data_IF_997583950118
#
_entry.id   IF_997583950118
#
_cell.length_a   1.000
_cell.length_b   1.000
_cell.length_c   1.000
_cell.angle_alpha   90.00
_cell.angle_beta   90.00
_cell.angle_gamma   90.00
#
_symmetry.space_group_name_H-M   'P 1'
#
loop_
_entity.id
_entity.type
_entity.pdbx_description
1 polymer ?
#
# COMPACT_ATOMS: atom_id res chain seq x y z
N UNK A 1 -27.30 24.04 -0.40
CA UNK A 1 -25.78 23.85 -0.55
C UNK A 1 -24.96 23.37 -1.51
N UNK A 2 -24.56 24.00 -2.15
CA UNK A 2 -23.85 22.83 -2.94
C UNK A 2 -22.47 21.76 -2.41
N UNK A 3 -22.64 20.88 -1.86
CA UNK A 3 -21.88 19.72 -1.27
C UNK A 3 -20.80 20.16 -1.54
N UNK A 4 -19.10 20.77 -0.99
CA UNK A 4 -17.90 21.04 -1.44
C UNK A 4 -17.70 19.62 -1.05
N UNK A 5 -17.77 18.60 -2.11
CA UNK A 5 -16.62 17.68 -2.73
C UNK A 5 -15.50 17.94 -2.55
N UNK A 6 -15.14 17.23 -1.48
CA UNK A 6 -13.68 17.79 -0.80
C UNK A 6 -13.19 16.40 -1.93
N UNK A 7 -11.72 17.36 -2.89
CA UNK A 7 -11.51 16.48 -4.17
C UNK A 7 -10.39 15.18 -3.32
N UNK A 8 -10.64 14.51 -3.99
CA UNK A 8 -9.91 13.04 -2.91
C UNK A 8 -8.15 13.41 -3.41
N UNK A 9 -7.26 12.90 -2.93
CA UNK A 9 -6.13 13.05 -3.19
C UNK A 9 -4.94 12.07 -4.27
N UNK A 10 -4.92 12.47 -4.86
CA UNK A 10 -3.98 11.47 -6.13
C UNK A 10 -3.17 11.05 -5.27
N UNK A 11 -3.42 9.57 -4.89
CA UNK A 11 -2.20 8.70 -4.09
C UNK A 11 -1.54 8.09 -5.06
N UNK A 12 -1.97 7.68 -6.02
CA UNK A 12 -0.59 7.34 -7.17
C UNK A 12 0.13 8.46 -7.40
N UNK A 13 -0.04 10.18 -7.66
CA UNK A 13 1.14 11.20 -7.69
C UNK A 13 1.83 10.96 -6.62
N UNK A 14 1.43 11.04 -5.64
CA UNK A 14 1.80 11.18 -3.93
C UNK A 14 2.91 9.94 -4.03
N UNK A 15 2.68 8.90 -3.89
CA UNK A 15 3.77 7.77 -4.05
C UNK A 15 4.42 7.81 -5.27
N UNK A 16 4.53 8.12 -5.94
CA UNK A 16 5.27 8.42 -7.31
C UNK A 16 6.54 9.88 -7.02
N UNK A 17 6.30 10.65 -6.51
CA UNK A 17 6.84 11.89 -5.53
C UNK A 17 7.45 11.27 -4.69
N UNK A 18 6.96 10.40 -3.73
CA UNK A 18 7.46 9.34 -2.29
C UNK A 18 8.76 8.40 -2.92
N UNK A 19 8.71 7.63 -3.98
CA UNK A 19 9.29 7.21 -4.81
C UNK A 19 10.72 7.54 -5.01
N UNK A 20 10.60 8.71 -6.12
CA UNK A 20 11.01 9.17 -6.77
C UNK A 20 12.20 10.03 -5.90
N UNK A 21 12.00 10.07 -4.45
CA UNK A 21 13.24 10.83 -3.35
C UNK A 21 14.31 9.13 -2.76
N UNK A 22 13.79 8.17 -3.47
CA UNK A 22 14.63 7.01 -2.61
C UNK A 22 15.29 7.07 -3.79
N UNK A 23 16.89 6.04 -3.55
CA UNK A 23 17.27 5.04 -4.16
C UNK A 23 16.81 3.98 -5.30
N UNK A 24 17.19 4.00 -6.17
CA UNK A 24 16.03 3.12 -7.29
C UNK A 24 16.25 1.56 -6.94
N UNK A 25 16.90 0.73 -6.42
CA UNK A 25 17.38 -0.13 -5.66
C UNK A 25 16.88 -0.20 -4.27
N UNK A 26 16.51 0.39 -3.45
CA UNK A 26 15.88 0.75 -2.24
C UNK A 26 14.01 0.80 -2.15
N UNK A 27 13.43 1.52 -3.78
CA UNK A 27 12.17 1.68 -3.80
C UNK A 27 11.14 0.61 -3.26
N UNK A 28 11.79 -0.65 -4.03
CA UNK A 28 10.70 -1.89 -3.43
C UNK A 28 10.32 -2.24 -2.08
N UNK A 29 11.63 -2.20 -1.40
CA UNK A 29 11.76 -2.15 0.34
C UNK A 29 11.09 -0.96 0.76
N UNK A 30 10.82 0.20 0.49
CA UNK A 30 9.90 1.29 0.85
C UNK A 30 8.82 0.94 0.63
N UNK A 31 8.15 0.48 -0.58
CA UNK A 31 6.96 0.48 -0.69
C UNK A 31 6.31 -0.66 -0.03
N UNK A 32 7.53 -1.92 0.03
CA UNK A 32 6.94 -3.08 1.03
C UNK A 32 6.58 -2.39 2.79
N UNK A 33 7.03 -1.65 3.12
CA UNK A 33 6.96 -1.33 4.32
C UNK A 33 5.77 -0.39 4.38
N UNK A 34 5.54 0.63 3.52
CA UNK A 34 3.96 1.05 2.87
C UNK A 34 2.91 0.25 3.00
N UNK A 35 3.00 -1.11 2.34
CA UNK A 35 2.12 -2.08 2.68
C UNK A 35 1.94 -2.84 4.19
N UNK A 36 3.23 -2.97 5.16
CA UNK A 36 2.82 -3.26 6.27
C UNK A 36 1.74 -2.04 6.87
N UNK A 37 1.97 -0.47 6.79
CA UNK A 37 1.36 0.63 7.43
C UNK A 37 -0.05 0.28 6.66
N UNK A 38 -0.79 -0.06 5.51
CA UNK A 38 -1.25 -0.41 5.17
C UNK A 38 -2.72 -1.68 5.44
N UNK A 39 -1.86 -2.63 6.10
CA UNK A 39 -2.39 -3.82 6.49
C UNK A 39 -2.72 -3.79 7.72
N UNK A 40 -1.89 -2.75 8.79
CA UNK A 40 -2.43 -2.18 10.06
C UNK A 40 -3.58 -1.13 9.95
N UNK A 41 -3.62 -0.55 8.73
CA UNK A 41 -5.33 0.65 8.85
C UNK A 41 -6.43 -0.54 7.88
N UNK A 42 -6.47 -2.19 7.10
CA UNK A 42 -7.22 -2.45 7.40
C UNK A 42 -7.51 -3.43 8.45
N UNK A 43 -6.66 -3.86 9.56
CA UNK A 43 -7.07 -4.13 10.72
C UNK A 43 -7.63 -3.22 11.40
N UNK A 44 -6.84 -2.04 11.25
CA UNK A 44 -7.79 -1.15 12.57
C UNK A 44 -9.59 -0.84 11.96
N UNK A 45 -9.67 -0.56 10.78
CA UNK A 45 -11.32 -1.18 9.71
C UNK A 45 -11.94 -1.99 9.91
N UNK A 46 -11.32 -3.53 10.14
CA UNK A 46 -11.76 -4.28 10.36
C UNK A 46 -12.29 -4.59 12.11
N UNK A 47 -11.51 -4.05 12.61
CA UNK A 47 -11.62 -3.82 14.26
C UNK A 47 -12.90 -2.94 14.36
N UNK A 48 -13.16 -2.03 13.36
CA UNK A 48 -14.43 -1.31 13.88
C UNK A 48 -15.49 -1.29 13.34
N UNK A 49 -15.46 -2.23 12.24
CA UNK A 49 -16.50 -2.24 11.20
C UNK A 49 -17.68 -2.94 11.92
N UNK A 50 -19.01 -2.80 11.91
CA UNK A 50 -19.98 -4.00 12.09
C UNK A 50 -20.34 -5.01 11.63
N UNK A 51 -20.30 -5.37 10.04
CA UNK A 51 -20.90 -6.80 9.07
C UNK A 51 -19.50 -7.39 9.23
N UNK A 52 -19.72 -8.92 10.21
CA UNK A 52 -18.82 -9.76 10.02
C UNK A 52 -18.10 -10.17 9.29
N UNK A 53 -19.17 -10.00 7.91
CA UNK A 53 -18.59 -10.18 6.23
C UNK A 53 -17.78 -9.21 5.52
N UNK A 54 -17.57 -8.03 6.00
CA UNK A 54 -16.58 -7.15 5.63
C UNK A 54 -15.32 -7.04 6.57
N UNK A 55 -15.20 -7.46 7.85
CA UNK A 55 -14.34 -7.93 8.85
C UNK A 55 -13.43 -8.86 7.83
N UNK A 56 -14.23 -9.94 7.76
CA UNK A 56 -13.31 -10.95 7.46
C UNK A 56 -12.65 -10.49 5.58
N UNK A 57 -13.64 -9.41 5.19
CA UNK A 57 -12.51 -9.50 3.74
C UNK A 57 -11.51 -8.26 4.09
N UNK A 58 -11.86 -7.48 4.84
CA UNK A 58 -10.42 -6.48 5.54
C UNK A 58 -9.36 -6.76 6.10
N UNK A 59 -9.60 -8.29 6.77
CA UNK A 59 -8.55 -8.92 7.18
C UNK A 59 -7.75 -9.55 6.72
N UNK A 60 -8.67 -10.48 5.09
CA UNK A 60 -8.27 -10.83 4.14
C UNK A 60 -6.96 -9.89 3.32
N UNK A 61 -7.50 -8.53 3.14
CA UNK A 61 -7.11 -7.49 2.67
C UNK A 61 -5.17 -7.23 3.23
N UNK A 62 -5.64 -7.31 4.76
CA UNK A 62 -4.24 -7.07 5.75
C UNK A 62 -3.25 -7.80 5.64
N UNK A 63 -3.73 -9.53 5.43
CA UNK A 63 -3.06 -10.51 5.24
C UNK A 63 -2.42 -10.34 3.82
N UNK A 64 -3.10 -10.27 2.62
CA UNK A 64 -2.44 -9.79 1.90
C UNK A 64 -1.28 -8.37 1.40
N UNK A 65 -1.58 -7.58 1.59
CA UNK A 65 -0.39 -6.76 2.26
C UNK A 65 0.83 -7.54 3.02
N UNK A 66 0.68 -8.12 4.13
CA UNK A 66 1.81 -8.42 4.99
C UNK A 66 2.51 -10.16 3.86
N UNK A 67 1.61 -10.53 3.21
CA UNK A 67 2.15 -11.00 1.77
C UNK A 67 3.33 -10.51 0.79
N UNK A 68 2.66 -9.46 0.68
CA UNK A 68 3.78 -8.55 -0.58
C UNK A 68 4.96 -8.54 0.55
N UNK A 69 4.58 -7.59 1.32
CA UNK A 69 5.80 -6.90 1.82
C UNK A 69 6.82 -8.46 2.63
N UNK A 70 6.08 -9.58 3.01
CA UNK A 70 6.94 -10.66 3.61
C UNK A 70 7.77 -11.23 2.16
N UNK A 71 7.08 -11.02 0.85
CA UNK A 71 7.93 -11.66 -0.35
C UNK A 71 8.65 -10.65 -0.46
N UNK A 72 8.91 -9.14 -0.84
CA UNK A 72 9.58 -8.18 -1.22
C UNK A 72 11.43 -8.10 0.04
N UNK A 73 10.45 -8.07 1.15
CA UNK A 73 11.32 -8.59 2.19
C UNK A 73 12.44 -9.86 2.26
N UNK A 74 12.17 -10.53 1.81
CA UNK A 74 12.79 -12.55 1.30
C UNK A 74 14.08 -11.68 0.18
N UNK A 75 13.56 -11.03 -0.57
CA UNK A 75 14.79 -10.15 -1.25
C UNK A 75 16.13 -10.11 -0.98
N UNK A 76 16.37 -8.91 0.37
CA UNK A 76 16.84 -8.96 1.10
C UNK A 76 17.32 -9.33 2.64
N UNK A 77 18.39 -10.03 2.91
CA UNK A 77 18.98 -10.10 3.99
C UNK A 77 18.68 -9.40 4.97
N UNK A 78 18.87 -8.04 5.05
CA UNK A 78 18.98 -6.91 5.74
C UNK A 78 17.39 -5.85 5.37
N UNK A 79 16.41 -6.61 5.07
CA UNK A 79 15.65 -5.96 4.68
C UNK A 79 14.87 -4.60 5.74
N UNK A 80 14.72 -5.43 6.73
CA UNK A 80 14.22 -4.68 8.31
C UNK A 80 15.19 -3.39 8.29
N UNK A 81 16.48 -3.36 8.83
CA UNK A 81 17.39 -2.88 8.79
C UNK A 81 17.11 -1.37 7.49
N UNK A 82 16.84 -2.08 6.41
CA UNK A 82 17.17 -0.90 5.75
C UNK A 82 15.49 -0.12 5.60
N UNK A 83 14.90 -0.92 5.89
CA UNK A 83 13.33 -0.03 6.03
C UNK A 83 13.05 0.48 6.89
N UNK A 84 13.81 0.38 8.51
CA UNK A 84 13.78 1.02 9.44
C UNK A 84 14.75 2.83 9.44
N UNK A 85 15.76 2.47 8.54
CA UNK A 85 16.56 3.29 8.09
C UNK A 85 15.71 4.15 7.03
N UNK A 86 14.94 3.91 6.17
CA UNK A 86 13.96 4.58 5.07
C UNK A 86 13.04 5.37 5.90
N UNK A 87 12.25 4.26 6.52
CA UNK A 87 11.30 5.30 7.09
C UNK A 87 11.90 6.34 8.35
N UNK A 88 12.70 5.73 8.96
CA UNK A 88 13.95 7.25 10.23
C UNK A 88 14.16 8.13 9.33
N UNK A 89 14.76 8.03 7.94
CA UNK A 89 15.04 9.51 7.22
C UNK A 89 13.97 9.93 6.45
N UNK A 90 13.10 9.10 6.45
CA UNK A 90 11.65 10.15 5.38
C UNK A 90 10.47 10.00 6.85
N UNK A 91 10.49 10.54 7.72
CA UNK A 91 9.27 10.63 8.85
C UNK A 91 8.30 11.31 8.10
N UNK A 92 8.31 12.09 7.59
CA UNK A 92 6.69 13.06 6.56
C UNK A 92 5.82 11.71 5.87
N UNK A 93 6.75 10.80 5.66
CA UNK A 93 6.22 9.63 4.67
C UNK A 93 4.96 8.81 6.00
N UNK A 94 5.52 8.40 6.98
CA UNK A 94 4.40 8.24 8.19
C UNK A 94 3.36 9.01 8.45
N UNK A 95 3.59 10.11 8.52
CA UNK A 95 2.50 11.69 9.19
C UNK A 95 1.91 11.57 7.75
N UNK A 96 2.33 11.71 6.71
CA UNK A 96 1.62 11.64 5.78
C UNK A 96 0.22 10.47 5.02
N UNK A 97 0.62 9.31 5.32
CA UNK A 97 0.05 8.24 5.21
C UNK A 97 -0.91 7.92 6.94
N UNK A 98 -0.56 8.32 7.82
CA UNK A 98 -2.05 8.73 8.71
C UNK A 98 -2.81 9.76 8.33
N UNK A 99 -2.62 11.11 8.41
CA UNK A 99 -3.48 12.30 7.93
C UNK A 99 -3.76 12.38 6.53
N UNK A 100 -3.57 11.63 5.57
CA UNK A 100 -4.59 11.15 4.35
C UNK A 100 -5.54 10.81 4.81
N UNK A 101 -5.84 9.76 5.82
CA UNK A 101 -7.23 9.16 6.32
C UNK A 101 -8.10 9.44 6.93
N UNK A 102 -6.78 10.19 8.51
CA UNK A 102 -7.63 10.35 9.33
C UNK A 102 -8.95 11.44 9.29
N UNK A 103 -9.95 11.61 9.95
CA UNK A 103 -11.21 12.61 9.78
C UNK A 103 -11.79 12.42 8.58
N UNK A 104 -11.41 11.75 7.91
CA UNK A 104 -12.43 11.23 6.23
C UNK A 104 -13.43 10.40 6.63
N UNK A 105 -14.24 10.17 5.69
CA UNK A 105 -15.65 9.33 5.47
C UNK A 105 -15.11 7.97 5.02
N UNK A 106 -15.58 7.03 5.86
CA UNK A 106 -15.00 5.59 5.73
C UNK A 106 -15.02 5.14 4.29
N UNK A 107 -16.04 6.07 2.81
CA UNK A 107 -16.11 5.28 1.78
C UNK A 107 -15.02 6.29 1.01
N UNK A 108 -14.59 7.18 1.73
CA UNK A 108 -13.69 8.25 0.99
C UNK A 108 -12.36 7.45 1.55
N UNK A 109 -12.25 6.94 2.42
CA UNK A 109 -10.73 5.99 3.18
C UNK A 109 -10.98 5.02 2.31
N UNK A 110 -12.03 4.34 2.00
CA UNK A 110 -12.05 2.99 0.75
C UNK A 110 -11.60 3.59 -0.70
N UNK A 111 -11.87 4.49 -0.82
CA UNK A 111 -11.86 4.89 -2.28
C UNK A 111 -10.42 5.13 -2.64
N UNK A 112 -10.02 5.86 -1.59
CA UNK A 112 -8.66 6.58 -1.65
C UNK A 112 -7.69 5.27 -1.65
N UNK A 113 -7.96 4.25 -0.81
CA UNK A 113 -6.95 3.16 -0.42
C UNK A 113 -7.20 2.12 -1.75
N UNK A 114 -8.33 1.79 -2.27
CA UNK A 114 -8.14 1.53 -3.78
C UNK A 114 -8.21 1.73 -4.38
N UNK A 115 -7.42 3.26 -5.11
CA UNK A 115 -6.88 3.84 -5.50
C UNK A 115 -4.85 3.84 -5.60
N UNK A 116 -4.79 3.73 -3.87
CA UNK A 116 -3.43 3.24 -3.49
C UNK A 116 -2.95 1.76 -4.34
N UNK A 117 -3.98 0.71 -3.82
CA UNK A 117 -3.62 -0.40 -4.24
C UNK A 117 -3.10 -0.46 -6.08
N UNK A 118 -4.30 0.05 -6.78
CA UNK A 118 -3.75 -0.15 -8.17
C UNK A 118 -2.63 0.83 -8.18
N UNK A 119 -1.92 1.89 -7.40
CA UNK A 119 -0.96 2.04 -7.94
C UNK A 119 0.27 1.30 -7.35
N UNK A 120 -0.09 0.82 -6.24
CA UNK A 120 0.85 -0.33 -5.87
C UNK A 120 1.29 -1.30 -7.07
N UNK A 121 0.24 -2.29 -7.47
CA UNK A 121 0.45 -3.08 -8.63
C UNK A 121 1.04 -2.66 -9.76
N UNK A 122 0.46 -0.98 -10.29
CA UNK A 122 1.17 -0.56 -10.95
C UNK A 122 2.93 -0.57 -10.65
N UNK A 123 3.51 0.47 -9.73
CA UNK A 123 4.51 0.16 -9.12
C UNK A 123 5.41 -1.28 -8.78
N UNK A 124 4.88 -2.26 -8.43
CA UNK A 124 5.65 -3.84 -8.16
C UNK A 124 5.74 -3.97 -9.69
N UNK A 125 4.48 -3.94 -10.90
CA UNK A 125 4.53 -4.31 -12.30
C UNK A 125 6.08 -3.71 -12.80
N UNK A 126 5.90 -2.21 -12.62
CA UNK A 126 7.70 -0.85 -13.13
C UNK A 126 8.82 -2.26 -12.68
N UNK A 127 8.83 -2.07 -11.10
CA UNK A 127 9.84 -2.89 -10.16
C UNK A 127 10.40 -4.21 -11.08
N UNK A 128 9.32 -4.61 -11.59
CA UNK A 128 9.90 -6.21 -11.98
C UNK A 128 10.30 -6.34 -13.25
N UNK A 129 9.67 -5.13 -14.35
CA UNK A 129 10.46 -4.54 -15.82
C UNK A 129 11.60 -4.37 -15.78
N UNK A 130 11.97 -3.35 -14.59
CA UNK A 130 13.29 -2.45 -14.40
C UNK A 130 14.42 -3.73 -13.85
N UNK A 131 14.39 -4.76 -13.04
CA UNK A 131 15.09 -5.64 -12.42
C UNK A 131 14.91 -6.84 -13.41
N UNK A 132 16.83 -6.72 -13.66
CA UNK A 132 17.77 -8.12 -14.63
C UNK A 132 17.53 -9.52 -13.77
N UNK A 133 17.62 -9.78 -12.51
CA UNK A 133 17.37 -11.05 -11.75
C UNK A 133 15.60 -11.77 -12.03
N UNK A 134 16.07 -12.91 -12.49
CA UNK A 134 14.62 -13.59 -12.78
C UNK A 134 13.72 -13.92 -11.96
N UNK A 135 14.37 -14.65 -10.46
CA UNK A 135 13.89 -14.22 -9.53
C UNK A 135 13.29 -13.37 -9.15
N UNK A 136 13.84 -12.03 -8.89
CA UNK A 136 13.41 -11.40 -8.16
C UNK A 136 12.14 -10.50 -9.35
N UNK A 137 12.40 -10.89 -10.64
CA UNK A 137 11.22 -10.13 -11.40
C UNK A 137 9.89 -11.40 -10.78
N UNK A 138 10.00 -12.26 -11.16
CA UNK A 138 9.11 -13.40 -11.03
C UNK A 138 8.01 -13.20 -9.24
N UNK A 139 8.90 -12.56 -8.89
CA UNK A 139 8.34 -12.37 -7.51
C UNK A 139 7.70 -11.00 -7.20
N UNK A 140 8.47 -10.08 -8.21
CA UNK A 140 7.29 -8.50 -7.39
C UNK A 140 6.52 -8.24 -8.64
N UNK A 141 6.73 -9.58 -9.94
CA UNK A 141 5.50 -9.60 -10.68
C UNK A 141 4.21 -10.60 -9.70
N UNK A 142 4.28 -11.10 -9.07
CA UNK A 142 3.86 -12.15 -8.23
C UNK A 142 2.94 -11.07 -6.98
N UNK A 143 2.83 -9.71 -6.93
CA UNK A 143 2.51 -8.39 -5.76
C UNK A 143 1.46 -8.23 -6.63
N UNK A 144 1.14 -7.58 -7.52
CA UNK A 144 0.70 -6.70 -8.67
C UNK A 144 -0.91 -7.26 -8.02
N UNK A 145 -1.28 -8.75 -8.42
CA UNK A 145 -2.25 -9.27 -8.58
C UNK A 145 -3.22 -9.59 -6.57
N UNK A 146 -2.34 -9.11 -5.68
CA UNK A 146 -2.78 -9.57 -4.37
C UNK A 146 -3.22 -8.05 -4.72
N UNK A 147 -2.53 -6.69 -4.74
CA UNK A 147 -3.06 -5.37 -5.02
C UNK A 147 -4.71 -5.60 -5.48
N UNK A 148 -4.34 -5.76 -6.66
CA UNK A 148 -5.56 -5.25 -7.58
C UNK A 148 -6.81 -6.41 -6.67
N UNK A 149 -6.42 -7.56 -6.35
CA UNK A 149 -7.78 -8.27 -5.49
C UNK A 149 -7.79 -7.21 -4.23
N UNK A 150 -7.33 -6.42 -3.77
CA UNK A 150 -7.24 -5.66 -2.24
C UNK A 150 -8.05 -3.73 -3.08
N UNK A 151 -8.17 -3.98 -3.89
CA UNK A 151 -8.61 -2.80 -4.85
C UNK A 151 -10.11 -3.33 -5.29
N UNK A 152 -10.50 -4.38 -6.01
CA UNK A 152 -11.52 -4.95 -6.01
C UNK A 152 -12.60 -5.14 -4.87
N UNK A 153 -11.90 -5.86 -3.77
CA UNK A 153 -12.53 -5.96 -2.39
C UNK A 153 -12.90 -4.42 -2.18
N UNK A 154 -12.24 -3.47 -2.00
CA UNK A 154 -12.76 -2.04 -1.36
C UNK A 154 -14.02 -1.52 -2.42
N UNK A 155 -13.53 -1.63 -3.40
CA UNK A 155 -14.54 -1.16 -4.57
C UNK A 155 -16.17 -1.87 -4.39
N UNK A 156 -15.86 -3.31 -3.92
CA UNK A 156 -17.28 -3.66 -3.61
C UNK A 156 -17.87 -3.31 -2.37
N UNK A 157 -17.61 -2.51 -1.52
CA UNK A 157 -17.98 -1.98 -0.31
C UNK A 157 -18.59 -0.48 -0.41
N UNK A 158 -18.32 0.29 -1.64
CA UNK A 158 -18.45 1.88 -2.57
C UNK A 158 -19.98 1.90 -2.73
#
# INVERSE_FOLDING_TARGET
>A
MKDNEIELPDLAKILGQALQTIEPGQRPLLLAALERLAARRYRKWANEHLDPQVKEGLLACAEREDEIARRVESLHPDAAEIQNRLLAENPELLDLNRTLFEGRPIKDQFTMQAQGERAGAAAWSAFAAATSEPSARELLQSCSPLEEANAAFLYSLL
#
